data_IF_113675320253
#
_entry.id   IF_113675320253
#
_cell.length_a   1.000
_cell.length_b   1.000
_cell.length_c   1.000
_cell.angle_alpha   90.00
_cell.angle_beta   90.00
_cell.angle_gamma   90.00
#
_symmetry.space_group_name_H-M   'P 1'
#
loop_
_entity.id
_entity.type
_entity.pdbx_description
1 polymer ?
#
# COMPACT_ATOMS: atom_id res chain seq x y z
N UNK A 1 19.45 -4.73 12.80
CA UNK A 1 19.46 -3.82 11.96
C UNK A 1 18.92 -4.14 10.47
N UNK A 2 17.73 -3.56 10.67
CA UNK A 2 16.79 -4.41 9.27
C UNK A 2 17.18 -2.93 8.69
N UNK A 3 18.23 -3.32 7.55
CA UNK A 3 18.99 -2.20 6.51
C UNK A 3 18.41 -1.59 5.12
N UNK A 4 17.20 -2.36 4.86
CA UNK A 4 16.82 -2.27 3.01
C UNK A 4 15.43 -2.35 3.24
N UNK A 5 14.45 -1.43 2.76
CA UNK A 5 12.91 -1.62 2.47
C UNK A 5 12.73 -2.47 1.01
N UNK A 6 12.65 -3.25 0.09
CA UNK A 6 12.22 -2.83 -1.22
C UNK A 6 10.85 -2.80 -1.37
N UNK A 7 10.10 -1.91 -2.24
CA UNK A 7 9.29 -2.05 -2.36
C UNK A 7 9.17 -2.69 -3.91
N UNK A 8 7.49 -3.44 -4.30
CA UNK A 8 7.28 -4.46 -5.25
C UNK A 8 5.97 -4.29 -5.67
N UNK A 9 5.83 -3.39 -6.55
CA UNK A 9 4.29 -3.59 -6.77
C UNK A 9 3.61 -4.77 -7.96
N UNK A 10 2.41 -5.16 -7.95
CA UNK A 10 2.06 -6.24 -8.64
C UNK A 10 1.58 -5.70 -10.17
N UNK A 11 1.56 -6.40 -10.90
CA UNK A 11 1.08 -5.86 -12.76
C UNK A 11 0.03 -4.85 -12.48
N UNK A 12 -1.13 -5.70 -11.56
CA UNK A 12 -2.33 -4.35 -11.46
C UNK A 12 -2.43 -3.01 -11.32
N UNK A 13 -1.28 -2.96 -10.22
CA UNK A 13 -0.48 -1.45 -9.95
C UNK A 13 0.30 -1.24 -11.07
N UNK A 14 1.05 -1.36 -11.08
CA UNK A 14 1.44 -1.02 -12.55
C UNK A 14 1.30 -0.71 -13.78
N UNK A 15 -0.23 -1.20 -13.70
CA UNK A 15 -0.89 -1.04 -15.28
C UNK A 15 -1.71 0.16 -14.38
N UNK A 16 -2.35 0.49 -13.75
CA UNK A 16 -2.91 1.44 -13.20
C UNK A 16 -1.95 2.76 -13.47
N UNK A 17 -0.78 2.20 -12.61
CA UNK A 17 0.69 3.84 -13.20
C UNK A 17 0.65 4.18 -14.95
N UNK A 18 1.18 3.31 -15.37
CA UNK A 18 1.20 3.20 -16.67
C UNK A 18 -0.10 3.89 -17.55
N UNK A 19 -1.17 3.56 -16.89
CA UNK A 19 -2.43 3.91 -17.21
C UNK A 19 -2.67 5.71 -16.88
N UNK A 20 -1.56 6.09 -16.11
CA UNK A 20 -2.28 7.29 -15.55
C UNK A 20 -3.38 7.47 -14.78
N UNK A 21 -3.84 6.43 -14.00
CA UNK A 21 -5.07 6.11 -12.91
C UNK A 21 -4.92 6.46 -11.62
N UNK A 22 -3.48 5.94 -11.26
CA UNK A 22 -2.89 5.99 -10.09
C UNK A 22 -1.49 6.97 -10.18
N UNK A 23 -1.50 8.02 -10.39
CA UNK A 23 -0.18 9.09 -9.97
C UNK A 23 0.56 8.23 -9.32
N UNK A 24 1.95 7.97 -9.91
CA UNK A 24 3.07 7.30 -9.17
C UNK A 24 3.80 8.21 -8.04
N UNK A 25 3.41 9.60 -7.71
CA UNK A 25 3.32 10.26 -6.28
C UNK A 25 2.31 9.70 -5.67
N UNK A 26 1.43 9.59 -5.83
CA UNK A 26 0.08 9.06 -5.31
C UNK A 26 0.58 7.67 -4.06
N UNK A 27 1.16 6.79 -5.09
CA UNK A 27 1.95 5.33 -4.62
C UNK A 27 2.99 5.76 -4.02
N UNK A 28 3.67 6.55 -4.00
CA UNK A 28 4.52 6.89 -3.13
C UNK A 28 4.63 7.49 -1.75
N UNK A 29 3.30 8.43 -1.82
CA UNK A 29 2.99 8.63 -0.39
C UNK A 29 2.06 7.59 0.06
N UNK A 30 1.07 6.40 -0.51
CA UNK A 30 0.87 5.44 -0.15
C UNK A 30 1.72 4.02 0.45
N UNK A 31 3.00 4.36 -0.03
CA UNK A 31 4.34 3.49 0.38
C UNK A 31 4.47 4.03 1.62
N UNK A 32 4.90 5.31 2.04
CA UNK A 32 5.45 6.22 3.34
C UNK A 32 4.01 6.03 4.24
N UNK A 33 3.20 6.01 3.89
CA UNK A 33 1.79 5.82 4.94
C UNK A 33 2.00 4.48 5.06
N UNK A 34 1.93 3.40 4.22
CA UNK A 34 1.73 1.91 5.04
C UNK A 34 3.53 2.01 5.73
N UNK A 35 4.63 2.34 5.22
CA UNK A 35 5.94 1.82 6.00
C UNK A 35 5.60 3.14 7.15
N UNK A 36 4.86 3.73 7.68
CA UNK A 36 4.70 4.19 9.04
C UNK A 36 4.06 3.19 9.94
N UNK A 37 3.22 2.18 9.35
CA UNK A 37 2.55 1.25 10.48
C UNK A 37 2.96 -0.05 10.09
N UNK A 38 4.04 -0.39 9.30
CA UNK A 38 4.88 -1.97 9.46
C UNK A 38 4.93 -2.21 10.34
N UNK A 39 5.05 -1.68 11.77
CA UNK A 39 5.45 -2.17 13.00
C UNK A 39 4.47 -2.52 13.60
N UNK A 40 3.11 -2.13 13.34
CA UNK A 40 1.90 -1.93 13.98
C UNK A 40 1.18 -3.48 13.51
N UNK A 41 1.04 -3.65 12.09
CA UNK A 41 0.41 -4.81 10.95
C UNK A 41 1.24 -4.75 10.25
N UNK A 42 1.48 -6.08 9.55
CA UNK A 42 2.46 -6.52 8.44
C UNK A 42 1.29 -6.46 6.91
N UNK A 43 -0.16 -6.00 7.28
CA UNK A 43 -1.19 -5.97 6.33
C UNK A 43 -1.54 -4.56 6.65
N UNK A 44 -1.65 -3.55 5.30
CA UNK A 44 -1.85 -2.38 5.19
C UNK A 44 -3.12 -2.28 4.18
N UNK A 45 -4.39 -1.91 4.42
CA UNK A 45 -5.42 -1.85 3.19
C UNK A 45 -6.06 0.03 2.88
N UNK A 46 -5.71 0.15 2.39
CA UNK A 46 -6.33 1.42 1.59
C UNK A 46 -7.77 1.09 0.56
N UNK A 47 -8.54 1.42 1.14
CA UNK A 47 -9.77 1.69 0.83
C UNK A 47 -10.46 2.88 -0.20
N UNK A 48 -10.78 2.35 -1.58
CA UNK A 48 -10.99 3.42 -2.26
C UNK A 48 -12.74 3.98 -1.67
N UNK A 49 -12.68 5.23 -1.56
CA UNK A 49 -13.54 6.06 -1.01
C UNK A 49 -14.01 7.24 -2.58
N UNK A 50 -14.49 7.98 -2.52
CA UNK A 50 -15.36 8.97 -3.26
C UNK A 50 -14.58 10.24 -3.28
N UNK A 51 -13.52 10.71 -2.45
CA UNK A 51 -12.94 11.95 -2.20
C UNK A 51 -11.71 11.53 -1.37
N UNK A 52 -11.58 10.52 -0.43
CA UNK A 52 -10.75 10.19 0.24
C UNK A 52 -10.31 8.50 -0.03
N UNK A 53 -9.27 8.28 0.91
CA UNK A 53 -8.91 6.97 0.88
C UNK A 53 -8.39 6.91 2.37
N UNK A 54 -9.46 5.77 3.17
CA UNK A 54 -9.11 5.14 4.62
C UNK A 54 -8.10 3.93 4.47
N UNK A 55 -7.43 4.04 5.43
CA UNK A 55 -6.31 3.01 5.71
C UNK A 55 -6.94 1.95 6.96
N UNK A 56 -6.72 1.31 6.57
CA UNK A 56 -6.50 0.38 7.71
C UNK A 56 -5.99 -0.79 8.00
N UNK A 57 -5.74 -1.56 9.09
CA UNK A 57 -5.18 -2.71 9.25
C UNK A 57 -5.84 -3.69 8.25
N UNK A 58 -5.33 -4.75 8.12
CA UNK A 58 -5.92 -6.26 7.66
C UNK A 58 -6.86 -6.80 8.95
N UNK A 59 -7.50 -5.96 9.89
CA UNK A 59 -8.54 -6.85 10.73
C UNK A 59 -9.60 -5.49 10.75
N UNK A 60 -9.67 -4.17 9.67
CA UNK A 60 -10.58 -3.20 9.47
C UNK A 60 -10.52 -2.01 10.45
N UNK A 61 -8.94 -2.01 11.63
CA UNK A 61 -8.87 -0.94 12.22
C UNK A 61 -8.02 0.17 11.94
N UNK A 62 -9.18 1.26 11.84
CA UNK A 62 -8.86 2.66 11.00
C UNK A 62 -7.42 3.18 11.33
N UNK A 63 -6.01 3.09 10.77
CA UNK A 63 -4.82 3.70 11.10
C UNK A 63 -5.27 5.51 10.74
N UNK A 64 -5.50 5.65 9.49
CA UNK A 64 -5.28 7.15 8.96
C UNK A 64 -6.83 7.15 7.73
N UNK A 65 -6.62 8.60 7.31
CA UNK A 65 -7.32 8.92 6.07
C UNK A 65 -6.70 9.42 5.26
N UNK A 66 -5.98 9.61 4.17
CA UNK A 66 -5.61 10.31 2.78
C UNK A 66 -6.43 11.21 1.86
N UNK A 67 -6.11 12.43 2.14
CA UNK A 67 -6.86 13.00 0.74
C UNK A 67 -6.52 12.77 -0.96
N UNK A 68 -6.64 11.55 -1.02
CA UNK A 68 -6.28 11.16 -2.27
C UNK A 68 -7.26 10.27 -2.82
N UNK A 69 -7.53 10.28 -3.95
CA UNK A 69 -8.32 9.17 -4.72
C UNK A 69 -7.63 7.58 -5.56
N UNK A 70 -7.83 6.92 -4.81
CA UNK A 70 -6.95 5.51 -5.69
C UNK A 70 -8.40 4.63 -6.19
N UNK A 71 -8.38 4.12 -7.47
CA UNK A 71 -9.08 3.56 -8.70
C UNK A 71 -9.99 2.58 -7.94
N UNK A 72 -9.57 1.84 -7.01
CA UNK A 72 -9.55 0.58 -6.15
C UNK A 72 -8.93 0.51 -5.04
N UNK A 73 -9.65 -0.96 -4.38
CA UNK A 73 -9.06 -0.80 -2.64
C UNK A 73 -7.35 -1.68 -3.43
N UNK A 74 -6.44 -1.12 -2.66
CA UNK A 74 -5.08 -1.74 -2.77
C UNK A 74 -4.46 -1.70 -1.22
N UNK A 75 -3.72 -3.19 -1.44
CA UNK A 75 -3.44 -3.75 0.13
C UNK A 75 -1.51 -3.78 -0.19
N UNK A 76 -1.27 -3.14 0.85
CA UNK A 76 0.50 -3.30 0.94
C UNK A 76 0.50 -4.10 2.72
N UNK A 77 1.62 -5.20 1.90
CA UNK A 77 2.02 -6.69 2.64
C UNK A 77 3.13 -6.40 3.09
N UNK A 78 3.47 -6.17 3.90
CA UNK A 78 4.85 -6.75 4.63
C UNK A 78 5.38 -7.73 4.96
N UNK A 79 6.84 -8.41 4.34
CA UNK A 79 6.86 -9.60 4.58
C UNK A 79 8.45 -9.46 5.06
N UNK A 80 9.20 -10.20 5.69
CA UNK A 80 10.68 -10.58 6.52
C UNK A 80 11.12 -11.36 5.49
N UNK A 81 12.37 -11.04 4.75
CA UNK A 81 13.40 -12.10 3.89
C UNK A 81 14.59 -11.86 4.13
N UNK A 82 15.58 -12.36 4.60
CA UNK A 82 17.17 -12.31 4.69
C UNK A 82 17.37 -11.31 5.22
N UNK A 83 16.88 -10.73 6.04
CA UNK A 83 16.80 -9.10 7.23
C UNK A 83 16.89 -7.76 6.26
N UNK A 84 16.04 -8.13 5.68
CA UNK A 84 15.21 -6.95 4.65
C UNK A 84 13.99 -7.42 4.44
N UNK A 85 13.11 -6.08 4.59
CA UNK A 85 11.79 -6.18 4.56
C UNK A 85 11.26 -5.70 3.18
N UNK A 86 10.00 -6.73 2.56
CA UNK A 86 9.68 -6.21 1.53
C UNK A 86 8.32 -6.05 1.73
N UNK A 87 8.13 -4.56 1.14
CA UNK A 87 6.59 -4.20 1.16
C UNK A 87 5.88 -4.51 -0.61
N UNK A 88 5.09 -4.96 -0.56
CA UNK A 88 4.38 -5.84 -2.13
C UNK A 88 3.27 -4.71 -1.58
N UNK A 89 2.77 -4.01 -2.86
CA UNK A 89 1.75 -3.53 -3.58
C UNK A 89 0.87 -3.88 -4.26
N UNK A 90 -0.25 -4.75 -4.00
CA UNK A 90 -0.95 -5.26 -4.57
C UNK A 90 -2.49 -4.60 -5.05
N UNK A 91 -3.48 -5.53 -5.85
CA UNK A 91 -4.78 -5.24 -5.61
C UNK A 91 -5.38 -6.47 -5.07
N UNK A 92 -6.82 -6.34 -4.53
CA UNK A 92 -7.15 -7.47 -3.14
C UNK A 92 -7.57 -8.89 -4.46
N UNK A 93 -7.49 -8.79 -5.61
CA UNK A 93 -7.55 -10.23 -6.82
C UNK A 93 -6.66 -10.55 -7.00
N UNK A 94 -5.08 -9.99 -6.42
CA UNK A 94 -3.97 -10.83 -6.96
C UNK A 94 -3.23 -11.16 -5.48
N UNK A 95 -3.68 -11.38 -4.08
CA UNK A 95 -3.69 -12.11 -3.24
C UNK A 95 -3.67 -13.42 -3.23
#
# INVERSE_FOLDING_TARGET
>A
MINECFVVLTPGIENYIQQGVLPFTDVEHMVKTAATFATESYFIAFHANKVTTLVTDGNDHVLNELSLTIPENIWFIFDESEGSIICTGLLPHEY
#
